data_IF_417204908159
#
_entry.id   IF_417204908159
#
_cell.length_a   1.000
_cell.length_b   1.000
_cell.length_c   1.000
_cell.angle_alpha   90.00
_cell.angle_beta   90.00
_cell.angle_gamma   90.00
#
_symmetry.space_group_name_H-M   'P 1'
#
loop_
_entity.id
_entity.type
_entity.pdbx_description
1 polymer ?
#
# COMPACT_ATOMS: atom_id res chain seq x y z
N UNK A 1 -15.49 -16.54 -0.21
CA UNK A 1 -15.35 -15.80 0.02
C UNK A 1 -15.46 -15.87 0.33
N UNK A 2 -15.25 -15.43 0.77
CA UNK A 2 -14.90 -14.87 1.29
C UNK A 2 -15.06 -14.66 1.91
N UNK A 3 -15.20 -15.28 2.23
CA UNK A 3 -15.68 -14.58 2.80
C UNK A 3 -16.17 -14.37 3.63
N UNK A 4 -15.84 -14.65 4.36
CA UNK A 4 -16.09 -14.39 4.28
C UNK A 4 -16.20 -14.88 5.00
N UNK A 5 -15.92 -14.88 5.23
CA UNK A 5 -15.31 -14.67 5.44
C UNK A 5 -14.78 -14.53 6.10
N UNK A 6 -15.08 -14.28 6.33
CA UNK A 6 -14.60 -13.32 6.71
C UNK A 6 -14.88 -12.71 7.45
N UNK A 7 -14.72 -13.44 7.53
CA UNK A 7 -14.70 -12.93 8.26
C UNK A 7 -14.37 -12.93 9.15
N UNK A 8 -13.97 -13.49 9.34
CA UNK A 8 -13.29 -13.40 9.14
C UNK A 8 -12.43 -13.16 10.15
N UNK A 9 -12.17 -13.51 10.24
CA UNK A 9 -11.78 -12.87 11.11
C UNK A 9 -11.49 -12.31 11.19
N UNK A 10 -11.49 -11.99 11.09
CA UNK A 10 -11.70 -11.13 12.29
C UNK A 10 -11.59 -10.60 12.32
N UNK A 11 -12.52 -11.13 12.03
CA UNK A 11 -13.13 -9.87 12.95
C UNK A 11 -13.52 -10.08 13.24
N UNK A 12 -13.30 -10.40 13.50
CA UNK A 12 -13.81 -9.60 14.23
C UNK A 12 -14.92 -10.05 15.56
N UNK A 13 -14.77 -10.50 14.77
CA UNK A 13 -15.44 -9.84 16.59
C UNK A 13 -14.88 -9.45 17.07
N UNK A 14 -14.83 -8.44 17.43
CA UNK A 14 -14.23 -7.50 17.99
C UNK A 14 -14.82 -7.45 19.02
N UNK A 15 -13.31 -7.31 20.07
CA UNK A 15 -13.77 -7.41 21.28
C UNK A 15 -14.45 -5.85 21.79
N UNK A 16 -15.62 -5.66 22.24
CA UNK A 16 -16.11 -4.08 22.12
C UNK A 16 -15.57 -3.75 22.99
N UNK A 17 -14.73 -3.91 24.13
CA UNK A 17 -14.17 -3.50 25.07
C UNK A 17 -12.99 -2.53 24.42
N UNK A 18 -12.13 -3.06 23.60
CA UNK A 18 -11.31 -2.12 22.27
C UNK A 18 -12.18 -1.50 21.33
N UNK A 19 -13.29 -1.99 21.23
CA UNK A 19 -14.07 -1.20 19.68
C UNK A 19 -14.21 0.42 20.54
N UNK A 20 -14.58 0.34 21.39
CA UNK A 20 -15.12 1.79 22.22
C UNK A 20 -13.35 2.86 21.99
N UNK A 21 -12.65 2.14 22.26
CA UNK A 21 -11.60 3.04 22.72
C UNK A 21 -11.21 3.11 21.24
N UNK A 22 -10.82 2.31 20.47
CA UNK A 22 -10.27 2.68 19.10
C UNK A 22 -11.39 3.05 17.82
N UNK A 23 -12.07 3.69 18.45
CA UNK A 23 -13.46 4.51 18.05
C UNK A 23 -13.12 5.99 18.50
N UNK A 24 -12.26 6.13 19.16
CA UNK A 24 -12.52 8.01 19.46
C UNK A 24 -11.94 8.85 18.38
N UNK A 25 -12.58 9.49 17.94
CA UNK A 25 -12.40 10.51 16.97
C UNK A 25 -10.57 11.20 16.67
N UNK A 26 -10.33 11.22 17.85
CA UNK A 26 -8.69 11.87 17.58
C UNK A 26 -7.76 11.35 16.77
N UNK A 27 -7.92 9.29 16.90
CA UNK A 27 -7.09 8.43 16.67
C UNK A 27 -7.96 7.36 15.76
N UNK A 28 -8.98 7.46 15.10
CA UNK A 28 -9.77 6.77 14.40
C UNK A 28 -9.62 7.69 13.11
N UNK A 29 -8.92 7.11 11.81
CA UNK A 29 -9.29 7.11 10.53
C UNK A 29 -10.70 6.49 9.92
N UNK A 30 -10.94 7.59 9.35
CA UNK A 30 -12.56 6.84 8.79
C UNK A 30 -12.42 6.40 7.44
N UNK A 31 -12.88 5.08 7.23
CA UNK A 31 -12.79 4.17 6.12
C UNK A 31 -13.50 4.81 5.19
N UNK A 32 -12.93 4.67 3.94
CA UNK A 32 -13.47 5.62 2.83
C UNK A 32 -14.44 4.31 1.72
N UNK A 33 -15.55 4.96 0.92
CA UNK A 33 -16.04 3.88 0.21
C UNK A 33 -15.16 3.78 -1.01
N UNK A 34 -15.51 2.75 -1.85
CA UNK A 34 -14.62 2.33 -2.89
C UNK A 34 -14.98 3.62 -3.76
N UNK A 35 -16.35 4.02 -3.52
CA UNK A 35 -16.67 5.52 -4.85
C UNK A 35 -16.24 6.36 -4.65
N UNK A 36 -15.55 6.62 -3.92
CA UNK A 36 -15.27 8.02 -2.91
C UNK A 36 -13.66 8.04 -3.61
N UNK A 37 -13.15 6.86 -3.91
CA UNK A 37 -11.81 6.55 -3.94
C UNK A 37 -11.20 6.66 -5.16
N UNK A 38 -10.15 7.01 -5.75
CA UNK A 38 -9.25 6.91 -7.34
C UNK A 38 -9.56 5.54 -7.83
N UNK A 39 -9.78 5.40 -9.11
CA UNK A 39 -9.79 4.00 -9.73
C UNK A 39 -8.34 3.44 -9.03
N UNK A 40 -8.34 2.62 -8.16
CA UNK A 40 -7.33 1.87 -7.92
C UNK A 40 -5.99 1.33 -8.82
N UNK A 41 -7.00 0.60 -9.95
CA UNK A 41 -5.94 -0.02 -11.10
C UNK A 41 -5.28 1.64 -11.50
N UNK A 42 -5.52 2.84 -12.03
CA UNK A 42 -4.85 3.76 -12.34
C UNK A 42 -3.92 4.52 -11.26
N UNK A 43 -4.32 4.47 -10.03
CA UNK A 43 -3.79 5.25 -8.77
C UNK A 43 -2.55 4.24 -8.14
N UNK A 44 -2.60 2.93 -8.05
CA UNK A 44 -1.63 1.91 -8.38
C UNK A 44 -0.55 2.19 -8.79
N UNK A 45 -1.12 2.15 -10.68
CA UNK A 45 0.06 2.04 -11.44
C UNK A 45 1.34 3.57 -11.29
N UNK A 46 0.22 4.51 -11.25
CA UNK A 46 0.85 5.56 -10.72
C UNK A 46 1.90 5.99 -9.78
N UNK A 47 1.18 5.05 -8.97
CA UNK A 47 2.18 5.24 -7.29
C UNK A 47 3.46 3.87 -7.63
N UNK A 48 3.48 3.08 -8.02
CA UNK A 48 4.27 2.05 -7.95
C UNK A 48 5.39 2.54 -9.23
N UNK A 49 5.35 3.39 -10.42
CA UNK A 49 6.11 4.04 -11.09
C UNK A 49 6.49 5.35 -10.46
N UNK A 50 5.83 6.07 -9.76
CA UNK A 50 6.98 7.41 -8.72
C UNK A 50 7.65 6.25 -7.44
N UNK A 51 7.48 4.93 -6.93
CA UNK A 51 8.30 4.40 -6.30
C UNK A 51 9.39 4.01 -7.07
N UNK A 52 9.55 3.49 -8.66
CA UNK A 52 10.52 3.31 -9.21
C UNK A 52 11.42 4.29 -9.64
N UNK A 53 10.63 5.62 -9.66
CA UNK A 53 11.78 6.74 -10.20
C UNK A 53 11.99 7.60 -8.94
N UNK A 54 11.66 7.32 -7.61
CA UNK A 54 12.53 7.85 -6.67
C UNK A 54 13.74 6.90 -6.29
N UNK A 55 13.57 5.30 -6.67
CA UNK A 55 14.49 4.40 -6.68
C UNK A 55 15.63 4.91 -7.15
N UNK A 56 15.46 5.56 -8.66
CA UNK A 56 16.34 5.61 -9.57
C UNK A 56 16.80 7.07 -9.83
N UNK A 57 16.48 7.99 -8.46
CA UNK A 57 17.38 9.08 -8.56
C UNK A 57 16.52 10.10 -9.00
N UNK A 58 15.26 10.04 -9.85
CA UNK A 58 14.59 10.51 -10.56
C UNK A 58 14.05 12.01 -9.69
N UNK A 59 13.22 11.55 -8.46
CA UNK A 59 11.74 12.15 -8.15
C UNK A 59 12.25 11.68 -6.45
N UNK A 60 12.37 12.95 -5.40
CA UNK A 60 12.62 13.27 -4.23
C UNK A 60 11.21 12.01 -3.49
N UNK A 61 12.13 11.67 -2.35
CA UNK A 61 11.15 10.77 -1.60
C UNK A 61 9.78 11.52 -1.01
N UNK A 62 9.61 12.65 -0.15
CA UNK A 62 8.39 13.21 -0.14
C UNK A 62 7.22 13.98 -0.62
N UNK A 63 7.42 13.39 -2.45
CA UNK A 63 5.90 13.29 -2.83
C UNK A 63 5.32 12.06 -2.82
N UNK A 64 5.59 11.16 -1.94
CA UNK A 64 4.94 9.85 -1.76
C UNK A 64 4.30 10.34 -0.03
N UNK A 65 4.41 11.63 0.63
CA UNK A 65 4.46 11.54 2.00
C UNK A 65 3.18 12.05 2.27
N UNK A 66 2.02 11.97 1.61
CA UNK A 66 0.71 12.70 1.96
C UNK A 66 -0.05 10.91 1.58
N UNK A 67 1.01 10.16 0.95
CA UNK A 67 0.17 9.21 0.64
C UNK A 67 0.50 7.70 0.91
N UNK A 68 1.59 7.69 2.13
CA UNK A 68 2.62 6.89 3.05
C UNK A 68 2.88 7.26 4.47
N UNK A 69 2.58 6.03 5.34
CA UNK A 69 2.57 6.03 6.35
C UNK A 69 4.36 6.38 6.45
N UNK A 70 4.64 6.92 7.98
CA UNK A 70 6.06 6.93 8.13
C UNK A 70 7.13 5.95 7.57
N UNK A 71 6.25 4.59 8.39
CA UNK A 71 7.35 3.44 8.32
C UNK A 71 6.75 3.03 6.96
N UNK A 72 6.47 3.44 6.13
CA UNK A 72 6.11 3.22 4.60
C UNK A 72 7.93 4.17 3.70
N UNK A 73 7.76 4.92 4.23
CA UNK A 73 8.74 6.80 3.51
C UNK A 73 9.95 5.85 4.20
N UNK A 74 10.08 5.54 5.50
CA UNK A 74 11.60 5.05 6.21
C UNK A 74 12.12 3.98 5.36
N UNK A 75 11.23 2.73 5.29
CA UNK A 75 11.49 1.29 4.27
C UNK A 75 11.49 1.55 2.82
N UNK A 76 11.22 2.70 2.00
CA UNK A 76 11.26 2.91 1.06
C UNK A 76 13.15 3.46 0.99
N UNK A 77 13.79 4.66 1.46
CA UNK A 77 14.49 4.93 1.55
C UNK A 77 15.52 3.80 2.06
N UNK A 78 15.13 2.91 2.34
CA UNK A 78 16.35 2.44 3.21
C UNK A 78 16.33 0.74 2.55
N UNK A 79 15.14 0.59 1.49
CA UNK A 79 15.27 -0.89 0.62
C UNK A 79 16.08 -0.16 -0.84
N UNK A 80 15.52 1.38 -1.43
CA UNK A 80 16.24 1.45 -2.14
C UNK A 80 17.70 1.65 -2.33
N UNK A 81 18.08 1.44 -0.95
CA UNK A 81 20.01 1.77 -1.28
C UNK A 81 20.47 0.90 -1.58
N UNK A 82 19.83 -0.47 -1.77
CA UNK A 82 20.22 -1.63 -2.66
C UNK A 82 19.96 -1.80 -4.14
N UNK A 83 19.05 -1.11 -5.08
CA UNK A 83 18.80 -1.02 -5.76
C UNK A 83 19.85 0.05 -6.94
N UNK A 84 20.22 -0.21 -7.98
CA UNK A 84 20.77 0.44 -8.85
C UNK A 84 19.43 1.17 -9.90
N UNK A 85 20.00 2.01 -11.25
CA UNK A 85 19.56 3.03 -11.59
C UNK A 85 18.23 1.55 -12.87
N UNK A 86 18.87 -0.07 -12.48
CA UNK A 86 18.10 -0.82 -13.65
C UNK A 86 16.97 -1.34 -13.46
N UNK A 87 16.10 -0.76 -12.67
CA UNK A 87 15.02 -1.49 -12.06
C UNK A 87 13.99 -1.34 -13.01
N UNK A 88 12.97 -2.15 -13.31
CA UNK A 88 12.15 -1.93 -14.12
C UNK A 88 11.10 -3.23 -14.04
N UNK A 89 9.56 -2.15 -13.85
CA UNK A 89 8.35 -3.35 -13.70
C UNK A 89 7.93 -3.92 -14.92
N UNK A 90 7.69 -5.38 -14.69
CA UNK A 90 7.02 -6.44 -15.29
C UNK A 90 5.62 -6.93 -15.36
N UNK A 91 5.12 -6.67 -13.88
CA UNK A 91 3.71 -7.22 -14.05
C UNK A 91 3.25 -6.46 -12.55
N UNK A 92 1.86 -6.16 -12.89
CA UNK A 92 1.23 -5.38 -11.31
C UNK A 92 0.10 -6.20 -11.18
N UNK A 93 -0.04 -7.25 -9.97
CA UNK A 93 -1.13 -7.89 -9.58
C UNK A 93 -1.62 -7.17 -8.28
N UNK A 94 -3.52 -7.35 -8.41
CA UNK A 94 -3.91 -6.22 -7.30
C UNK A 94 -4.87 -7.21 -6.78
N UNK A 95 -5.23 -7.44 -5.11
CA UNK A 95 -6.47 -8.38 -5.21
C UNK A 95 -7.17 -7.25 -3.47
N UNK A 96 -8.07 -7.65 -3.57
CA UNK A 96 -8.89 -7.27 -2.60
C UNK A 96 -9.31 -7.85 -1.63
N UNK A 97 -8.39 -8.34 -0.40
CA UNK A 97 -8.94 -8.85 0.50
C UNK A 97 -10.34 -8.70 0.81
N UNK A 98 -10.21 -7.25 1.47
CA UNK A 98 -11.32 -6.84 1.95
C UNK A 98 -12.17 -5.47 1.66
N UNK A 99 -13.39 -5.00 1.58
CA UNK A 99 -13.46 -3.61 1.28
C UNK A 99 -12.32 -2.60 1.67
N UNK A 100 -12.08 -1.56 0.76
CA UNK A 100 -11.16 -0.30 1.37
C UNK A 100 -10.03 -1.19 1.42
N UNK A 101 -9.21 -2.22 0.92
CA UNK A 101 -7.81 -2.75 1.37
C UNK A 101 -7.72 -3.50 0.35
N UNK A 102 -6.21 -2.78 -0.90
CA UNK A 102 -5.90 -3.26 -1.54
C UNK A 102 -4.45 -3.89 -1.48
N UNK A 103 -3.93 -5.19 -1.64
CA UNK A 103 -2.57 -5.82 -1.58
C UNK A 103 -2.25 -5.78 -3.36
N UNK A 104 -0.71 -5.01 -3.28
CA UNK A 104 -0.02 -5.12 -4.41
C UNK A 104 0.78 -5.73 -4.91
N UNK A 105 1.12 -6.49 -5.58
CA UNK A 105 2.47 -7.56 -6.00
C UNK A 105 2.86 -7.07 -7.46
N UNK A 106 3.64 -6.39 -6.97
CA UNK A 106 4.98 -6.11 -8.37
C UNK A 106 5.67 -6.90 -8.62
N UNK A 107 6.16 -7.38 -9.39
CA UNK A 107 7.12 -8.31 -10.52
C UNK A 107 7.96 -6.69 -10.32
N UNK A 108 9.25 -7.06 -10.53
CA UNK A 108 10.23 -6.37 -10.77
C UNK A 108 11.29 -6.84 -11.61
N UNK A 109 12.07 -6.59 -12.37
CA UNK A 109 13.33 -6.84 -13.26
C UNK A 109 14.37 -6.09 -12.79
N UNK A 110 15.34 -6.66 -11.70
CA UNK A 110 16.35 -5.67 -11.67
C UNK A 110 17.52 -6.21 -12.24
N UNK A 111 18.83 -6.02 -13.22
CA UNK A 111 19.53 -6.64 -14.28
C UNK A 111 19.06 -7.74 -14.32
N UNK A 112 19.38 -8.82 -13.94
CA UNK A 112 19.07 -9.98 -14.28
C UNK A 112 18.36 -10.91 -13.25
N UNK A 113 17.96 -9.99 -12.44
CA UNK A 113 16.95 -11.47 -11.36
C UNK A 113 15.88 -10.40 -11.07
N UNK A 114 15.03 -10.90 -10.66
CA UNK A 114 13.37 -11.04 -10.70
C UNK A 114 13.18 -10.83 -9.26
N UNK A 115 12.46 -9.47 -8.72
CA UNK A 115 12.52 -9.39 -7.27
C UNK A 115 10.71 -9.19 -7.68
N UNK A 116 10.30 -9.18 -6.00
CA UNK A 116 8.64 -8.57 -5.61
C UNK A 116 8.56 -7.75 -4.57
N UNK A 117 8.05 -6.57 -5.04
CA UNK A 117 7.57 -5.53 -3.99
C UNK A 117 6.00 -5.98 -4.24
N UNK A 118 6.09 -6.09 -2.62
CA UNK A 118 4.88 -6.44 -1.87
C UNK A 118 4.08 -5.31 -0.94
N UNK A 119 2.69 -4.39 -1.84
CA UNK A 119 2.38 -3.21 -1.00
C UNK A 119 1.10 -3.60 -0.34
N UNK A 120 0.23 -2.75 0.58
CA UNK A 120 -0.95 -2.84 0.90
C UNK A 120 -1.19 -1.25 1.15
N UNK A 121 -2.54 -0.93 0.21
CA UNK A 121 -3.19 0.17 -0.05
C UNK A 121 -4.31 0.26 1.06
N UNK A 122 -4.65 1.22 1.52
CA UNK A 122 -6.24 1.16 2.72
C UNK A 122 -6.50 2.78 2.08
N UNK A 123 -7.91 2.61 1.85
CA UNK A 123 -8.48 3.76 1.63
C UNK A 123 -8.90 4.70 2.65
N UNK A 124 -8.48 5.94 2.89
CA UNK A 124 -8.57 7.09 3.90
C UNK A 124 -8.82 8.01 3.86
N UNK A 125 -9.78 8.72 4.34
CA UNK A 125 -10.29 9.99 4.10
C UNK A 125 -10.23 10.44 2.34
N UNK A 126 -11.37 9.34 1.92
CA UNK A 126 -10.89 9.76 0.08
C UNK A 126 -9.83 9.53 -0.35
N UNK A 127 -8.52 9.14 0.07
CA UNK A 127 -8.06 8.68 -0.53
C UNK A 127 -6.93 7.00 -0.68
N UNK A 128 -6.16 7.44 -1.31
CA UNK A 128 -5.68 5.65 -1.18
C UNK A 128 -4.21 5.87 -0.22
N UNK A 129 -3.77 4.75 0.28
CA UNK A 129 -2.79 5.07 1.82
C UNK A 129 -1.93 3.78 1.42
N UNK A 130 -0.69 3.88 1.25
CA UNK A 130 0.39 2.84 1.44
C UNK A 130 0.66 2.89 2.63
N UNK A 131 0.00 1.50 3.17
CA UNK A 131 0.10 1.17 4.65
C UNK A 131 1.45 0.05 5.00
N UNK A 132 1.86 -0.42 4.06
CA UNK A 132 2.83 -1.68 3.83
C UNK A 132 3.83 -1.50 2.73
N UNK A 133 4.78 -1.84 2.70
CA UNK A 133 5.66 -1.56 1.84
C UNK A 133 6.92 -2.62 2.40
N UNK A 134 7.23 -4.11 1.22
CA UNK A 134 8.02 -4.64 1.45
C UNK A 134 8.85 -5.31 -0.17
N UNK A 135 10.21 -5.28 -0.32
CA UNK A 135 10.98 -5.02 -1.34
C UNK A 135 11.65 -6.78 -0.98
N UNK A 136 11.47 -7.77 -1.63
CA UNK A 136 11.45 -9.33 -1.57
C UNK A 136 12.85 -9.73 -2.58
#
# INVERSE_FOLDING_TARGET
MFTNKAKLYLVPTIDTEFGNEWSHPKFSSTPSNLTDLPDINEWSESFIITIIEIWSGRRGVMQLANNCHRSVINKLIKQGKELDNSCRIRKIYLNQPIEGVIEATVTLRIKERVRSLILRFEGVDKRWVCTELNLL
#
